data_IF_418468826853
#
_entry.id   IF_418468826853
#
_cell.length_a   1.000
_cell.length_b   1.000
_cell.length_c   1.000
_cell.angle_alpha   90.00
_cell.angle_beta   90.00
_cell.angle_gamma   90.00
#
_symmetry.space_group_name_H-M   'P 1'
#
loop_
_entity.id
_entity.type
_entity.pdbx_description
1 polymer ?
#
# COMPACT_ATOMS: atom_id res chain seq x y z
N UNK A 1 9.57 21.43 27.88
CA UNK A 1 8.45 21.95 28.13
C UNK A 1 7.67 22.72 27.06
N UNK A 2 6.98 21.72 26.65
CA UNK A 2 5.78 20.95 26.71
C UNK A 2 5.48 20.59 25.30
N UNK A 3 4.81 19.02 24.95
CA UNK A 3 4.60 17.89 25.81
C UNK A 3 4.18 17.05 25.00
N UNK A 4 4.39 15.83 24.59
CA UNK A 4 3.99 14.09 24.25
C UNK A 4 3.83 14.28 22.86
N UNK A 5 4.93 12.59 22.05
CA UNK A 5 4.43 11.81 23.07
C UNK A 5 5.47 11.20 21.70
N UNK A 6 6.19 10.13 21.73
CA UNK A 6 6.60 9.08 21.30
C UNK A 6 6.01 8.03 20.31
N UNK A 7 4.54 8.47 20.08
CA UNK A 7 3.74 8.09 18.83
C UNK A 7 3.68 8.59 17.67
N UNK A 8 3.55 7.30 16.88
CA UNK A 8 3.56 7.84 15.41
C UNK A 8 2.18 8.93 15.49
N UNK A 9 2.26 9.89 14.50
CA UNK A 9 1.07 10.90 14.83
C UNK A 9 0.23 9.94 13.63
N UNK A 10 -0.70 11.09 13.90
CA UNK A 10 -1.96 10.18 12.91
C UNK A 10 -1.45 10.48 11.40
N UNK A 11 -1.32 11.83 11.16
CA UNK A 11 -0.38 12.03 9.71
C UNK A 11 0.50 10.50 9.04
N UNK A 12 0.82 9.98 9.84
CA UNK A 12 2.06 8.86 10.18
C UNK A 12 1.35 7.25 9.91
N UNK A 13 -0.02 7.38 10.59
CA UNK A 13 -1.41 6.49 11.05
C UNK A 13 -1.82 5.95 8.87
N UNK A 14 -2.27 7.20 8.97
CA UNK A 14 -2.90 7.89 7.59
C UNK A 14 -1.94 7.10 6.56
N UNK A 15 -0.51 7.85 6.84
CA UNK A 15 0.02 7.66 5.70
C UNK A 15 0.56 5.98 5.43
N UNK A 16 0.85 5.16 6.46
CA UNK A 16 0.46 3.76 6.81
C UNK A 16 -0.55 2.65 5.91
N UNK A 17 -1.14 3.36 6.43
CA UNK A 17 -2.52 3.51 5.70
C UNK A 17 -2.83 3.11 3.89
N UNK A 18 -3.21 3.78 3.91
CA UNK A 18 -2.92 4.30 1.99
C UNK A 18 -1.19 4.13 1.56
N UNK A 19 -0.43 4.08 2.11
CA UNK A 19 0.85 3.73 1.29
C UNK A 19 1.38 2.88 2.24
N UNK A 20 1.27 1.91 2.93
CA UNK A 20 2.45 1.02 3.88
C UNK A 20 3.55 1.43 3.90
N UNK A 21 4.46 1.71 2.61
CA UNK A 21 6.13 1.72 2.65
C UNK A 21 6.26 3.03 3.12
N UNK A 22 5.50 4.11 2.69
CA UNK A 22 6.05 5.53 2.97
C UNK A 22 5.48 5.60 4.31
N UNK A 23 4.29 5.03 5.41
CA UNK A 23 4.82 4.90 6.64
C UNK A 23 5.75 4.34 7.17
N UNK A 24 6.34 3.44 6.89
CA UNK A 24 7.44 2.61 7.77
C UNK A 24 8.63 3.16 7.00
N UNK A 25 8.70 4.21 6.12
CA UNK A 25 9.82 4.91 5.51
C UNK A 25 9.87 6.14 6.21
N UNK A 26 9.07 6.45 6.94
CA UNK A 26 8.86 8.23 7.84
C UNK A 26 9.21 7.53 9.05
N UNK A 27 8.73 6.74 9.82
CA UNK A 27 9.04 6.01 10.99
C UNK A 27 10.40 5.26 11.38
N UNK A 28 10.84 4.48 10.63
CA UNK A 28 12.35 3.88 10.47
C UNK A 28 13.15 3.76 9.28
N UNK A 29 12.65 4.70 8.00
CA UNK A 29 14.02 4.29 7.16
C UNK A 29 13.55 3.08 7.15
N UNK A 30 14.66 3.25 5.59
CA UNK A 30 14.85 1.93 4.96
C UNK A 30 15.38 0.27 5.55
N UNK A 31 13.65 -0.33 5.73
CA UNK A 31 14.42 -1.40 6.83
C UNK A 31 13.43 -2.76 5.95
N UNK A 32 14.19 -3.95 7.09
CA UNK A 32 13.01 -5.27 5.70
C UNK A 32 11.62 -5.35 5.87
N UNK A 33 10.90 -4.28 6.96
CA UNK A 33 9.72 -3.77 6.81
C UNK A 33 9.28 -3.10 6.02
N UNK A 34 10.04 -1.98 5.77
CA UNK A 34 10.09 -1.63 3.98
C UNK A 34 9.81 -2.34 2.89
N UNK A 35 10.40 -3.10 2.91
CA UNK A 35 10.60 -4.09 1.74
C UNK A 35 9.32 -4.81 1.64
N UNK A 36 9.02 -5.66 3.08
CA UNK A 36 7.84 -6.05 3.17
C UNK A 36 6.43 -5.25 2.79
N UNK A 37 6.19 -4.19 3.18
CA UNK A 37 5.21 -3.41 2.57
C UNK A 37 5.33 -2.64 0.90
N UNK A 38 6.63 -3.01 0.37
CA UNK A 38 6.60 -2.59 -0.75
C UNK A 38 6.04 -4.18 -1.72
N UNK A 39 6.50 -4.69 -0.88
CA UNK A 39 6.26 -6.81 -1.72
C UNK A 39 4.69 -6.55 -1.59
N UNK A 40 3.91 -6.54 -0.51
CA UNK A 40 2.45 -6.50 -0.39
C UNK A 40 1.88 -5.48 -0.85
N UNK A 41 2.09 -4.18 -1.02
CA UNK A 41 1.70 -3.42 -2.03
C UNK A 41 1.88 -3.68 -3.46
N UNK A 42 2.79 -4.56 -4.20
CA UNK A 42 2.86 -5.17 -5.53
C UNK A 42 2.55 -5.84 -5.70
N UNK A 43 2.31 -7.41 -4.73
CA UNK A 43 1.44 -8.71 -4.90
C UNK A 43 -0.04 -8.21 -4.90
N UNK A 44 -0.50 -6.69 -3.99
CA UNK A 44 -2.05 -7.20 -3.87
C UNK A 44 -2.34 -6.01 -5.21
N UNK A 45 -1.61 -4.83 -5.16
CA UNK A 45 -2.07 -4.01 -6.40
C UNK A 45 -2.18 -4.61 -7.78
N UNK A 46 -0.78 -4.77 -7.88
CA UNK A 46 -0.75 -5.44 -9.17
C UNK A 46 -1.45 -6.30 -9.85
N UNK A 47 -1.83 -7.59 -9.31
CA UNK A 47 -2.63 -8.46 -10.12
C UNK A 47 -4.31 -7.83 -9.99
N UNK A 48 -4.70 -7.02 -9.02
CA UNK A 48 -5.59 -5.90 -9.11
C UNK A 48 -5.88 -5.52 -10.32
N UNK A 49 -4.36 -4.72 -10.58
CA UNK A 49 -4.68 -3.75 -11.67
C UNK A 49 -4.47 -4.82 -13.54
N UNK A 50 -3.89 -5.16 -12.78
CA UNK A 50 -3.53 -6.54 -14.40
C UNK A 50 -5.05 -7.29 -14.30
N UNK A 51 -6.04 -8.03 -13.56
CA UNK A 51 -7.59 -7.96 -13.61
C UNK A 51 -8.30 -7.39 -14.20
N UNK A 52 -7.76 -6.11 -13.77
CA UNK A 52 -9.15 -5.01 -14.03
C UNK A 52 -8.53 -4.44 -15.81
N UNK A 53 -7.67 -4.42 -15.95
CA UNK A 53 -7.00 -4.40 -17.41
C UNK A 53 -7.27 -5.54 -18.08
N UNK A 54 -7.45 -6.63 -17.58
CA UNK A 54 -7.71 -7.48 -18.70
C UNK A 54 -9.17 -7.85 -18.72
N UNK A 55 -10.11 -7.43 -18.03
CA UNK A 55 -11.35 -7.31 -18.08
C UNK A 55 -11.79 -6.31 -18.78
N UNK A 56 -11.21 -5.21 -18.22
CA UNK A 56 -11.59 -4.22 -19.54
C UNK A 56 -11.27 -4.40 -21.19
N UNK A 57 -9.96 -4.99 -21.21
CA UNK A 57 -9.43 -4.72 -22.71
C UNK A 57 -9.93 -6.23 -23.56
N UNK A 58 -10.74 -7.15 -22.95
CA UNK A 58 -11.37 -8.21 -23.41
C UNK A 58 -12.19 -8.59 -22.88
N UNK A 59 -13.41 -7.92 -22.97
CA UNK A 59 -14.77 -8.06 -22.92
C UNK A 59 -15.37 -9.03 -23.09
N UNK A 60 -15.00 -9.37 -24.04
CA UNK A 60 -15.41 -10.74 -25.11
C UNK A 60 -15.35 -12.15 -24.74
N UNK A 61 -14.39 -12.30 -24.15
CA UNK A 61 -13.92 -13.72 -23.23
C UNK A 61 -15.07 -14.16 -22.05
N UNK A 62 -15.09 -13.51 -21.49
CA UNK A 62 -15.76 -13.38 -19.97
C UNK A 62 -17.22 -13.01 -20.13
N UNK A 63 -17.75 -14.47 -20.35
CA UNK A 63 -19.10 -14.44 -19.97
C UNK A 63 -19.69 -14.30 -18.52
N UNK A 64 -19.58 -13.08 -18.14
CA UNK A 64 -20.14 -12.79 -16.61
C UNK A 64 -21.57 -12.20 -16.90
N UNK A 65 -22.37 -13.47 -17.21
CA UNK A 65 -23.83 -13.56 -17.38
C UNK A 65 -24.47 -14.66 -17.17
#
# INVERSE_FOLDING_TARGET
MDGGTGSPGIVTLIAAILLPPLGIFLDRGITPAFWLGVVLTIIGWLPGVLFAVLLLLIPERIPIR
#
